data_IF_814576471110
#
_entry.id   IF_814576471110
#
_cell.length_a   1.000
_cell.length_b   1.000
_cell.length_c   1.000
_cell.angle_alpha   90.00
_cell.angle_beta   90.00
_cell.angle_gamma   90.00
#
_symmetry.space_group_name_H-M   'P 1'
#
loop_
_entity.id
_entity.type
_entity.pdbx_description
1 polymer ?
#
# COMPACT_ATOMS: atom_id res chain seq x y z
N UNK A 1 -19.26 -1.06 0.95
CA UNK A 1 -18.52 -1.36 0.53
C UNK A 1 -17.26 -1.20 0.81
N UNK A 2 -16.26 -2.23 1.22
CA UNK A 2 -14.78 -2.08 2.24
C UNK A 2 -14.08 -1.81 0.79
N UNK A 3 -13.33 -0.94 0.76
CA UNK A 3 -12.67 -0.56 -0.40
C UNK A 3 -11.20 -0.58 -0.25
N UNK A 4 -10.64 -1.10 1.39
CA UNK A 4 -9.19 -1.95 1.46
C UNK A 4 -9.96 -2.71 2.33
N UNK A 5 -9.63 -4.64 2.00
CA UNK A 5 -9.86 -5.60 2.79
C UNK A 5 -8.19 -5.94 2.97
N UNK A 6 -7.99 -5.36 4.26
CA UNK A 6 -6.72 -5.97 4.38
C UNK A 6 -6.90 -7.46 5.74
N UNK A 7 -7.03 -8.33 5.12
CA UNK A 7 -7.38 -9.76 5.65
C UNK A 7 -6.40 -10.41 5.62
N UNK A 8 -5.64 -10.80 7.02
CA UNK A 8 -4.84 -11.53 7.36
C UNK A 8 -3.45 -10.93 6.61
N UNK A 9 -3.04 -9.46 6.26
CA UNK A 9 -2.21 -9.10 5.82
C UNK A 9 -2.32 -9.29 4.11
N UNK A 10 -2.86 -9.43 3.71
CA UNK A 10 -3.17 -9.27 2.43
C UNK A 10 -4.09 -8.29 2.01
N UNK A 11 -3.25 -7.52 1.17
CA UNK A 11 -3.95 -6.51 0.21
C UNK A 11 -4.88 -6.26 -0.70
N UNK A 12 -6.48 -6.63 -0.81
CA UNK A 12 -7.27 -6.61 -1.75
C UNK A 12 -7.22 -5.13 -2.48
N UNK A 13 -6.67 -5.16 -3.72
CA UNK A 13 -7.05 -3.42 -3.81
C UNK A 13 -8.03 -3.99 -5.18
N UNK A 14 -9.49 -3.52 -5.53
CA UNK A 14 -10.15 -3.73 -6.57
C UNK A 14 -9.87 -3.78 -8.01
N UNK A 15 -9.82 -4.63 -8.74
CA UNK A 15 -9.11 -4.74 -10.32
C UNK A 15 -7.82 -5.51 -10.03
N UNK A 16 -7.15 -5.52 -9.26
CA UNK A 16 -5.51 -6.29 -9.46
C UNK A 16 -5.60 -7.33 -8.61
N UNK A 17 -6.32 -8.06 -7.84
CA UNK A 17 -5.96 -9.79 -6.87
C UNK A 17 -5.37 -8.89 -5.50
N UNK A 18 -5.54 -10.10 -4.94
CA UNK A 18 -5.12 -10.07 -3.73
C UNK A 18 -3.26 -10.14 -3.66
N UNK A 19 -2.64 -9.13 -3.08
CA UNK A 19 -1.27 -8.74 -2.82
C UNK A 19 -1.27 -9.50 -1.53
N UNK A 20 0.04 -10.11 -1.43
CA UNK A 20 0.09 -10.92 -0.08
C UNK A 20 1.46 -10.83 0.25
N UNK A 21 2.08 -11.13 1.36
CA UNK A 21 3.10 -10.89 1.64
C UNK A 21 4.17 -12.00 1.17
N UNK A 22 5.32 -11.19 1.11
CA UNK A 22 6.01 -12.13 0.69
C UNK A 22 6.25 -12.34 -0.98
N UNK A 23 5.27 -12.04 -1.58
CA UNK A 23 4.71 -11.81 -3.09
C UNK A 23 5.83 -11.92 -4.35
N UNK A 24 5.99 -12.49 -4.93
CA UNK A 24 7.47 -12.16 -5.75
C UNK A 24 7.19 -11.03 -6.55
N UNK A 25 8.15 -10.38 -7.08
CA UNK A 25 8.27 -9.03 -7.62
C UNK A 25 7.52 -9.56 -9.09
N UNK A 26 8.40 -10.75 -9.68
CA UNK A 26 8.31 -10.94 -11.13
C UNK A 26 6.23 -11.33 -11.40
N UNK A 27 5.65 -11.77 -10.26
CA UNK A 27 4.65 -12.41 -10.14
C UNK A 27 3.66 -11.42 -9.98
N UNK A 28 4.03 -10.52 -9.15
CA UNK A 28 3.04 -9.05 -9.15
C UNK A 28 2.82 -8.02 -10.27
N UNK A 29 4.18 -8.00 -10.97
CA UNK A 29 4.17 -7.06 -12.09
C UNK A 29 3.62 -7.85 -13.32
N UNK A 30 3.62 -9.24 -13.54
CA UNK A 30 2.62 -9.92 -14.46
C UNK A 30 1.27 -9.44 -14.19
N UNK A 31 0.46 -9.67 -13.01
CA UNK A 31 -0.52 -9.79 -12.40
C UNK A 31 -1.04 -7.81 -12.89
N UNK A 32 0.00 -7.40 -12.35
CA UNK A 32 -0.49 -5.80 -12.79
C UNK A 32 -0.69 -5.31 -14.27
N UNK A 33 0.28 -5.85 -15.12
CA UNK A 33 0.33 -5.74 -16.56
C UNK A 33 -1.05 -6.72 -17.09
N UNK A 34 -1.52 -7.67 -16.97
CA UNK A 34 -2.67 -8.60 -16.78
C UNK A 34 -3.70 -8.06 -16.47
N UNK A 35 -3.86 -7.11 -15.73
CA UNK A 35 -5.40 -6.11 -15.39
C UNK A 35 -4.68 -4.71 -15.78
N UNK A 36 -4.32 -4.54 -17.16
CA UNK A 36 -4.18 -3.20 -17.74
C UNK A 36 -3.72 -2.03 -16.39
N UNK A 37 -2.89 -2.42 -15.20
CA UNK A 37 -3.18 -1.43 -14.42
C UNK A 37 -1.26 -0.38 -14.94
N UNK A 38 -2.04 0.72 -14.86
CA UNK A 38 -0.51 2.02 -14.94
C UNK A 38 0.10 1.71 -13.24
N UNK A 39 1.53 1.61 -13.82
CA UNK A 39 2.56 1.63 -12.37
C UNK A 39 3.82 1.76 -13.08
N UNK A 40 4.70 2.60 -12.40
CA UNK A 40 6.43 2.93 -12.20
C UNK A 40 6.80 2.08 -11.77
N UNK A 41 7.74 1.56 -11.97
CA UNK A 41 8.73 0.95 -11.35
C UNK A 41 10.18 1.53 -11.32
N UNK A 42 10.83 1.46 -10.16
CA UNK A 42 11.97 1.65 -9.01
C UNK A 42 12.81 0.75 -8.68
N UNK A 43 14.14 0.57 -9.63
CA UNK A 43 15.06 -0.29 -9.19
C UNK A 43 16.03 -0.01 -8.71
N UNK A 44 16.90 -0.70 -7.21
CA UNK A 44 17.46 0.19 -6.47
C UNK A 44 18.90 -1.47 -6.32
N UNK A 45 19.84 -0.86 -6.49
CA UNK A 45 21.19 -1.80 -6.23
C UNK A 45 20.76 -2.82 -6.03
N UNK A 46 20.75 -3.15 -7.67
CA UNK A 46 21.08 -4.26 -8.49
C UNK A 46 19.59 -5.52 -8.31
N UNK A 47 18.07 -4.97 -8.01
CA UNK A 47 17.27 -5.89 -7.65
C UNK A 47 17.18 -6.13 -6.01
N UNK A 48 18.15 -5.81 -5.59
CA UNK A 48 18.19 -5.90 -4.17
C UNK A 48 16.70 -4.87 -3.62
N UNK A 49 16.75 -3.93 -3.50
CA UNK A 49 15.70 -3.14 -3.25
C UNK A 49 14.90 -2.50 -4.38
N UNK A 50 13.37 -2.72 -4.25
CA UNK A 50 12.73 -1.73 -5.77
C UNK A 50 11.58 -1.58 -5.08
N UNK A 51 11.12 -0.28 -5.62
CA UNK A 51 9.22 -0.33 -5.54
C UNK A 51 8.50 -0.10 -6.66
N UNK A 52 7.33 -0.47 -6.41
CA UNK A 52 6.60 -0.58 -7.70
C UNK A 52 5.16 0.69 -7.28
N UNK A 53 4.85 1.50 -8.21
CA UNK A 53 3.97 2.87 -7.93
C UNK A 53 2.77 2.73 -8.32
N UNK A 54 1.56 2.58 -7.67
CA UNK A 54 0.57 2.55 -8.71
C UNK A 54 -0.42 4.23 -8.23
N UNK A 55 -0.17 4.92 -9.07
CA UNK A 55 -0.20 6.19 -8.47
C UNK A 55 -1.98 6.59 -8.71
N UNK A 56 -2.71 5.91 -8.95
CA UNK A 56 -4.43 6.75 -9.26
C UNK A 56 -5.23 4.98 -9.07
N UNK A 57 -6.07 4.24 -8.04
CA UNK A 57 -7.02 3.43 -8.77
C UNK A 57 -8.25 4.38 -8.07
N UNK A 58 -9.28 4.13 -8.78
CA UNK A 58 -10.54 4.92 -8.28
C UNK A 58 -11.39 3.84 -7.88
N UNK A 59 -12.05 4.13 -7.10
CA UNK A 59 -13.46 3.63 -6.24
C UNK A 59 -14.11 4.35 -5.76
N UNK A 60 -15.27 4.16 -6.55
CA UNK A 60 -16.64 5.34 -5.57
C UNK A 60 -16.10 6.69 -5.90
N UNK A 61 -16.31 7.18 -4.59
CA UNK A 61 -15.57 8.51 -4.34
C UNK A 61 -13.86 8.22 -3.37
N UNK A 62 -13.51 7.58 -3.72
CA UNK A 62 -12.07 7.51 -3.08
C UNK A 62 -11.21 6.84 -4.47
N UNK A 63 -10.14 8.01 -4.41
CA UNK A 63 -8.57 7.31 -4.72
C UNK A 63 -7.50 7.03 -4.30
N UNK A 64 -7.22 5.95 -4.92
CA UNK A 64 -6.05 5.36 -3.93
C UNK A 64 -4.49 5.42 -4.61
N UNK A 65 -3.79 5.43 -3.88
CA UNK A 65 -2.44 5.40 -4.15
C UNK A 65 -1.65 4.69 -3.62
N UNK A 66 -0.76 3.37 -3.91
CA UNK A 66 0.04 2.62 -3.50
C UNK A 66 1.80 2.35 -3.89
N UNK A 67 2.67 2.31 -2.97
CA UNK A 67 3.71 2.11 -3.31
C UNK A 67 4.10 0.73 -2.47
N UNK A 68 4.99 -0.19 -3.41
CA UNK A 68 4.70 -1.73 -3.13
C UNK A 68 6.32 -1.99 -2.72
N UNK A 69 6.98 -2.68 -1.53
CA UNK A 69 8.28 -2.27 -1.24
C UNK A 69 8.89 -3.82 -1.47
N UNK A 70 10.17 -4.19 -2.33
CA UNK A 70 10.43 -5.03 -2.36
C UNK A 70 12.04 -5.48 -1.54
N UNK A 71 12.24 -6.50 -1.52
CA UNK A 71 13.38 -6.54 -0.91
C UNK A 71 14.18 -8.51 -1.45
N UNK A 72 14.62 -8.44 -2.47
CA UNK A 72 15.58 -9.39 -2.83
C UNK A 72 14.11 -10.06 -3.60
N UNK A 73 13.87 -9.41 -4.28
CA UNK A 73 12.27 -9.25 -5.36
C UNK A 73 10.93 -9.93 -4.40
N UNK A 74 11.07 -10.33 -3.11
CA UNK A 74 10.22 -10.41 -2.56
C UNK A 74 9.07 -9.08 -1.80
N UNK A 75 7.85 -8.99 -1.58
CA UNK A 75 7.36 -7.55 -1.48
C UNK A 75 7.40 -7.81 0.32
N UNK A 76 7.80 -6.96 0.92
CA UNK A 76 8.49 -6.09 2.13
C UNK A 76 7.48 -5.34 3.33
N UNK A 77 6.69 -4.74 2.11
CA UNK A 77 5.84 -3.46 2.77
C UNK A 77 4.92 -2.76 1.70
N UNK A 78 4.34 -2.56 2.32
CA UNK A 78 3.03 -1.80 1.56
C UNK A 78 3.11 0.07 1.97
N UNK A 79 3.20 1.02 0.99
CA UNK A 79 2.88 2.23 1.83
C UNK A 79 1.24 2.74 0.62
N UNK A 80 0.40 2.98 1.78
CA UNK A 80 -0.93 2.93 0.86
C UNK A 80 -1.11 4.51 1.68
N UNK A 81 -1.94 5.20 0.58
CA UNK A 81 -2.20 6.47 0.38
C UNK A 81 -3.73 6.92 -0.28
N UNK A 82 -4.77 7.40 0.60
CA UNK A 82 -5.92 7.58 -0.34
C UNK A 82 -6.55 8.73 0.44
N UNK A 83 -7.47 9.16 -0.88
CA UNK A 83 -8.42 10.51 -0.79
C UNK A 83 -9.45 10.25 -1.18
N UNK A 84 -10.40 10.66 -0.08
CA UNK A 84 -11.86 10.53 0.06
C UNK A 84 -12.85 12.11 -0.31
N UNK A 85 -13.94 12.60 -1.22
CA UNK A 85 -14.72 13.68 -1.36
C UNK A 85 -14.47 14.07 0.17
N UNK A 86 -14.58 13.48 1.35
CA UNK A 86 -14.51 13.65 2.81
C UNK A 86 -13.63 14.26 3.93
N UNK A 87 -12.33 13.92 2.89
CA UNK A 87 -11.26 13.97 3.89
C UNK A 87 -10.83 15.54 3.47
N UNK A 88 -10.44 15.61 4.90
CA UNK A 88 -9.74 17.29 5.53
C UNK A 88 -8.81 17.77 4.09
N UNK A 89 -8.89 19.14 3.80
CA UNK A 89 -7.88 19.68 3.09
C UNK A 89 -6.51 19.79 3.51
N UNK A 90 -6.54 20.05 5.02
CA UNK A 90 -4.98 20.15 5.59
C UNK A 90 -4.60 18.97 6.34
N UNK A 91 -3.11 19.01 6.41
CA UNK A 91 -2.39 18.05 6.49
C UNK A 91 -2.77 17.31 7.87
N UNK A 92 -2.99 18.01 9.16
CA UNK A 92 -2.86 17.23 10.21
C UNK A 92 -3.85 16.99 10.66
N UNK A 93 -5.39 17.40 9.95
CA UNK A 93 -6.46 16.52 10.15
C UNK A 93 -6.51 15.35 9.13
N UNK A 94 -6.10 15.60 7.88
CA UNK A 94 -5.87 14.12 7.14
C UNK A 94 -4.49 13.39 7.66
N UNK A 95 -3.53 13.26 8.71
CA UNK A 95 -2.96 12.68 9.24
C UNK A 95 -3.49 11.98 10.43
N UNK A 96 -4.67 12.76 11.06
CA UNK A 96 -5.10 12.11 12.43
C UNK A 96 -5.97 10.97 11.54
N UNK A 97 -6.56 11.19 10.81
CA UNK A 97 -7.25 10.15 9.96
C UNK A 97 -6.52 8.94 9.04
N UNK A 98 -5.59 9.16 9.04
CA UNK A 98 -4.86 8.27 8.81
C UNK A 98 -3.79 7.04 10.37
N UNK A 99 -4.74 8.01 11.23
CA UNK A 99 -3.96 6.89 12.82
C UNK A 99 -5.08 6.41 12.81
N UNK A 100 -6.56 6.68 12.31
CA UNK A 100 -7.23 5.73 13.17
C UNK A 100 -7.48 4.44 12.59
N UNK A 101 -7.31 4.93 11.09
CA UNK A 101 -7.15 3.39 9.96
C UNK A 101 -5.62 2.70 10.73
N UNK A 102 -4.29 3.20 11.29
CA UNK A 102 -3.52 2.39 11.65
C UNK A 102 -3.87 1.79 12.61
N UNK A 103 -4.78 2.33 13.64
CA UNK A 103 -5.43 1.74 14.84
C UNK A 103 -6.07 0.38 14.67
N UNK A 104 -6.85 0.49 13.60
CA UNK A 104 -7.81 -0.56 13.04
C UNK A 104 -6.66 -2.03 12.05
N UNK A 105 -5.76 -1.19 11.62
CA UNK A 105 -4.93 -2.58 10.86
C UNK A 105 -4.13 -3.29 12.07
N UNK A 106 -3.78 -2.47 13.07
CA UNK A 106 -2.98 -3.04 14.41
C UNK A 106 -3.76 -4.25 14.81
N UNK A 107 -5.04 -3.69 14.87
CA UNK A 107 -6.08 -4.43 15.36
C UNK A 107 -6.44 -6.04 14.62
N UNK A 108 -6.01 -6.22 13.41
CA UNK A 108 -6.20 -7.31 12.61
C UNK A 108 -5.39 -8.43 13.08
N UNK A 109 -5.80 -9.66 12.79
CA UNK A 109 -5.11 -11.16 12.66
C UNK A 109 -4.69 -11.30 11.51
N UNK A 110 -3.07 -11.55 11.74
CA UNK A 110 -2.32 -12.22 10.42
C UNK A 110 -1.79 -13.23 10.26
N UNK A 111 -1.41 -14.39 9.11
CA UNK A 111 -0.69 -15.21 9.61
C UNK A 111 0.94 -15.05 9.30
N UNK A 112 1.35 -13.73 9.15
CA UNK A 112 2.63 -13.03 9.10
C UNK A 112 2.80 -11.81 10.22
N UNK A 113 3.63 -11.76 10.92
CA UNK A 113 3.62 -10.89 11.66
C UNK A 113 3.84 -9.46 11.11
N UNK A 114 3.16 -8.15 11.82
CA UNK A 114 3.60 -7.04 11.57
C UNK A 114 4.98 -6.88 12.21
N UNK A 115 5.85 -5.82 10.82
CA UNK A 115 7.09 -5.63 11.23
C UNK A 115 6.79 -3.89 12.00
N UNK A 116 6.25 -3.24 11.08
CA UNK A 116 5.54 -2.44 11.85
C UNK A 116 4.60 -1.34 10.82
N UNK A 117 3.59 -0.42 11.51
CA UNK A 117 2.34 0.01 11.00
C UNK A 117 2.31 1.42 11.66
N UNK A 118 2.56 2.31 10.65
CA UNK A 118 2.56 3.99 10.65
C UNK A 118 2.06 4.82 9.38
N UNK A 119 1.32 5.85 10.32
CA UNK A 119 0.95 7.05 9.64
C UNK A 119 1.40 8.00 9.49
N UNK A 120 2.24 8.55 8.37
CA UNK A 120 3.27 9.76 8.30
C UNK A 120 3.47 10.36 6.86
N UNK A 121 4.26 11.18 6.93
CA UNK A 121 4.49 12.25 5.55
C UNK A 121 5.01 11.74 4.32
N UNK A 122 4.35 11.46 3.14
CA UNK A 122 5.04 10.55 2.48
C UNK A 122 6.17 11.63 1.66
N UNK A 123 7.75 11.46 2.16
CA UNK A 123 8.80 12.22 2.06
C UNK A 123 8.83 13.31 0.33
N UNK A 124 8.41 12.60 -0.55
CA UNK A 124 8.46 12.77 -1.75
C UNK A 124 7.42 13.98 -2.47
N UNK A 125 5.80 13.68 -1.37
CA UNK A 125 4.58 14.09 -1.96
C UNK A 125 3.57 15.04 -1.10
N UNK A 126 4.65 15.03 0.04
CA UNK A 126 3.54 16.07 1.15
C UNK A 126 2.07 15.44 1.43
N UNK A 127 1.92 13.78 1.17
CA UNK A 127 0.96 13.63 2.15
C UNK A 127 0.67 12.69 2.91
N UNK A 128 -0.32 12.83 3.55
CA UNK A 128 -0.50 11.40 4.52
C UNK A 128 -0.46 9.74 4.30
N UNK A 129 0.38 9.22 4.75
CA UNK A 129 0.16 7.62 3.74
C UNK A 129 0.28 6.79 5.26
N UNK A 130 -0.25 5.45 5.31
CA UNK A 130 0.28 4.40 6.10
C UNK A 130 1.44 3.40 5.44
N UNK A 131 2.30 3.01 6.51
CA UNK A 131 3.26 2.36 6.13
C UNK A 131 2.92 1.24 6.59
N UNK A 132 3.34 0.26 5.91
CA UNK A 132 2.97 -1.17 6.68
C UNK A 132 4.06 -2.08 5.77
N UNK A 133 5.43 -2.62 7.11
CA UNK A 133 6.08 -3.38 7.12
C UNK A 133 5.45 -4.75 7.36
N UNK A 134 6.14 -5.43 7.02
CA UNK A 134 5.97 -7.35 7.36
C UNK A 134 7.88 -8.11 8.43
N UNK A 135 7.21 -8.09 8.95
CA UNK A 135 8.61 -9.34 9.65
C UNK A 135 8.94 -10.64 8.69
N UNK A 136 9.89 -10.38 7.74
CA UNK A 136 10.29 -11.76 7.31
C UNK A 136 11.12 -12.24 7.03
#
# INVERSE_FOLDING_TARGET
MNIIDIQNGNLNIPGVNTITPAMDYDVLKQNLLDKNIDFTYEDHYNNLFGSIYINKIESGDTTFQFELHFNNKKLTGITLGFTTTDTPQDIESKLQCYQEWVTIIKGMETDIPWGSILAEIHPRFDVPIISVRYNL
#
